data_IF_924352892219
#
_entry.id   IF_924352892219
#
_cell.length_a   1.000
_cell.length_b   1.000
_cell.length_c   1.000
_cell.angle_alpha   90.00
_cell.angle_beta   90.00
_cell.angle_gamma   90.00
#
_symmetry.space_group_name_H-M   'P 1'
#
loop_
_entity.id
_entity.type
_entity.pdbx_description
1 polymer ?
#
# COMPACT_ATOMS: atom_id res chain seq x y z
N UNK A 1 -12.80 1.73 -6.09
CA UNK A 1 -13.14 1.23 -4.57
C UNK A 1 -11.86 1.35 -3.84
N UNK A 2 -11.42 2.34 -2.88
CA UNK A 2 -10.42 2.20 -1.89
C UNK A 2 -11.38 0.52 -1.22
N UNK A 3 -10.37 -0.40 -0.97
CA UNK A 3 -10.75 -1.08 0.15
C UNK A 3 -10.22 -0.81 1.85
N UNK A 4 -11.56 -1.05 2.44
CA UNK A 4 -11.48 -0.62 4.18
C UNK A 4 -11.37 -2.19 4.69
N UNK A 5 -10.51 -2.94 4.49
CA UNK A 5 -9.81 -4.49 5.06
C UNK A 5 -8.70 -4.22 6.06
N UNK A 6 -9.04 -4.28 7.00
CA UNK A 6 -7.84 -4.16 8.29
C UNK A 6 -7.07 -5.23 8.50
N UNK A 7 -7.37 -5.94 7.68
CA UNK A 7 -6.42 -7.30 7.37
C UNK A 7 -5.20 -7.03 6.39
N UNK A 8 -3.99 -7.10 6.98
CA UNK A 8 -2.87 -6.85 5.68
C UNK A 8 -2.65 -7.46 4.80
N UNK A 9 -3.12 -8.84 4.78
CA UNK A 9 -3.10 -9.99 3.75
C UNK A 9 -3.87 -10.11 2.39
N UNK A 10 -5.23 -8.69 2.59
CA UNK A 10 -5.75 -8.30 1.31
C UNK A 10 -5.61 -7.58 0.68
N UNK A 11 -3.87 -7.34 1.47
CA UNK A 11 -3.17 -6.24 0.08
C UNK A 11 -2.47 -6.92 -0.76
N UNK A 12 -2.52 -6.49 -1.92
CA UNK A 12 -1.45 -7.55 -2.82
C UNK A 12 -0.46 -6.08 -2.65
N UNK A 13 1.18 -6.61 -3.19
CA UNK A 13 2.13 -5.73 -4.18
C UNK A 13 2.52 -6.09 -4.91
N UNK A 14 1.89 -5.41 -5.92
CA UNK A 14 2.62 -5.87 -7.29
C UNK A 14 3.65 -4.98 -7.93
N UNK A 15 4.59 -5.86 -8.22
CA UNK A 15 5.75 -5.50 -9.26
C UNK A 15 5.82 -5.48 -10.30
N UNK A 16 6.26 -4.61 -10.93
CA UNK A 16 6.83 -4.35 -12.30
C UNK A 16 7.58 -3.97 -12.97
N UNK A 17 8.86 -4.53 -12.82
CA UNK A 17 10.27 -3.76 -13.73
C UNK A 17 9.96 -3.43 -14.97
N UNK A 18 10.19 -1.93 -15.30
CA UNK A 18 10.24 -1.70 -16.77
C UNK A 18 12.27 -1.59 -17.03
N UNK A 19 12.06 -0.94 -18.20
CA UNK A 19 13.12 -0.70 -18.77
C UNK A 19 14.57 -0.18 -17.57
N UNK A 20 15.66 -0.50 -17.96
CA UNK A 20 17.03 -0.06 -16.68
C UNK A 20 16.60 -1.02 -15.23
N UNK A 21 17.26 -0.38 -14.64
CA UNK A 21 17.10 -0.18 -13.04
C UNK A 21 15.33 0.41 -12.45
N UNK A 22 14.60 0.67 -13.16
CA UNK A 22 13.47 1.28 -12.98
C UNK A 22 12.66 0.50 -12.89
N UNK A 23 11.74 0.40 -11.32
CA UNK A 23 10.83 -0.36 -10.58
C UNK A 23 9.43 0.23 -10.80
N UNK A 24 8.18 -0.17 -10.58
CA UNK A 24 7.04 0.33 -10.04
C UNK A 24 6.20 -0.60 -8.95
N UNK A 25 5.81 -0.14 -8.05
CA UNK A 25 4.89 -0.71 -6.93
C UNK A 25 3.93 -0.17 -6.86
N UNK A 26 3.08 -1.22 -7.29
CA UNK A 26 1.32 -1.08 -7.24
C UNK A 26 1.00 -1.59 -5.86
N UNK A 27 -0.25 -1.21 -5.24
CA UNK A 27 -1.07 -1.27 -4.25
C UNK A 27 -2.77 -1.28 -4.85
N UNK A 28 -3.43 -2.32 -5.71
CA UNK A 28 -4.65 -2.31 -5.97
C UNK A 28 -5.85 -1.56 -4.92
N UNK A 29 -5.93 -2.29 -3.93
CA UNK A 29 -6.63 -1.93 -2.82
C UNK A 29 -6.84 -0.72 -2.34
N UNK A 30 -5.22 0.48 -2.19
CA UNK A 30 -5.25 1.44 -1.89
C UNK A 30 -5.42 2.26 -3.28
N UNK A 31 -5.13 1.99 -4.40
CA UNK A 31 -4.79 2.66 -5.65
C UNK A 31 -3.93 3.55 -5.53
N UNK A 32 -2.67 2.94 -5.01
CA UNK A 32 -1.35 3.74 -5.15
C UNK A 32 -0.46 2.75 -5.64
N UNK A 33 0.89 3.51 -6.63
CA UNK A 33 1.58 2.99 -7.39
C UNK A 33 2.85 3.96 -6.87
N UNK A 34 3.43 3.63 -6.40
CA UNK A 34 5.37 4.46 -6.12
C UNK A 34 6.29 3.56 -7.58
N UNK A 35 7.38 4.69 -8.00
CA UNK A 35 8.40 4.26 -8.83
C UNK A 35 9.36 4.97 -8.15
N UNK A 36 10.61 4.02 -8.46
CA UNK A 36 11.96 3.95 -8.46
C UNK A 36 13.05 3.27 -8.57
N UNK A 37 14.20 3.50 -8.47
CA UNK A 37 15.28 2.46 -8.56
C UNK A 37 15.76 1.23 -7.92
N UNK A 38 15.28 1.14 -6.57
CA UNK A 38 15.23 0.48 -5.61
C UNK A 38 14.34 -0.32 -4.99
N UNK A 39 14.61 -1.75 -5.54
CA UNK A 39 13.13 -2.18 -5.13
C UNK A 39 12.88 -2.90 -3.64
N UNK A 40 14.05 -2.86 -3.00
CA UNK A 40 13.51 -2.93 -1.13
C UNK A 40 12.94 -2.07 -0.97
N UNK A 41 13.61 -1.23 -1.25
CA UNK A 41 13.03 0.34 -0.54
C UNK A 41 11.71 0.83 -0.89
N UNK A 42 11.46 0.31 -2.11
CA UNK A 42 9.87 0.99 -3.10
C UNK A 42 9.05 -0.48 -2.15
N UNK A 43 9.63 -1.27 -1.89
CA UNK A 43 8.17 -2.65 -0.91
C UNK A 43 8.21 -2.04 0.49
N UNK A 44 9.47 -1.37 0.96
CA UNK A 44 9.38 -1.34 2.24
C UNK A 44 8.43 -0.27 2.37
N UNK A 45 8.53 0.71 1.78
CA UNK A 45 7.53 2.23 1.62
C UNK A 45 6.18 1.81 0.61
N UNK A 46 5.76 0.36 0.30
CA UNK A 46 4.41 0.72 0.06
C UNK A 46 3.57 -0.37 1.31
N UNK A 47 4.71 -1.25 1.65
CA UNK A 47 3.97 -1.91 3.10
C UNK A 47 3.67 -0.78 4.65
N UNK A 48 4.36 0.36 4.48
CA UNK A 48 4.29 1.35 5.89
C UNK A 48 3.01 2.27 5.44
N UNK A 49 2.54 2.67 3.28
CA UNK A 49 1.71 3.21 2.94
C UNK A 49 0.31 1.94 3.68
N UNK A 50 0.10 0.79 3.22
CA UNK A 50 -0.88 0.07 3.59
C UNK A 50 -0.89 0.16 4.90
N UNK A 51 0.24 -0.01 6.01
CA UNK A 51 -0.19 0.37 7.67
C UNK A 51 -0.76 1.39 8.02
N UNK A 52 -0.31 2.48 7.36
CA UNK A 52 -1.24 3.77 7.81
C UNK A 52 -2.44 4.01 6.92
N UNK A 53 -3.00 3.45 6.16
CA UNK A 53 -4.03 3.08 5.75
C UNK A 53 -4.91 2.49 6.64
N UNK A 54 -4.37 1.07 6.83
CA UNK A 54 -4.90 0.17 7.81
C UNK A 54 -5.75 0.99 9.24
N UNK A 55 -4.11 1.79 9.75
CA UNK A 55 -4.57 2.77 10.67
C UNK A 55 -5.18 3.96 10.59
N UNK A 56 -5.60 4.10 9.56
CA UNK A 56 -6.64 5.47 9.63
C UNK A 56 -8.01 4.71 9.35
N UNK A 57 -8.45 3.52 8.96
CA UNK A 57 -9.94 2.47 8.99
C UNK A 57 -9.98 2.47 10.36
N UNK A 58 -9.23 1.79 10.95
CA UNK A 58 -9.29 1.46 12.61
C UNK A 58 -9.50 2.78 13.67
N UNK A 59 -8.95 3.99 12.84
CA UNK A 59 -9.37 5.22 13.72
C UNK A 59 -10.98 5.60 13.45
N UNK A 60 -10.95 5.49 12.10
CA UNK A 60 -12.52 6.17 11.77
C UNK A 60 -13.53 5.60 12.47
N UNK A 61 -13.24 3.87 12.49
CA UNK A 61 -14.62 3.08 13.07
C UNK A 61 -14.33 3.56 14.62
N UNK A 62 -13.27 3.79 15.26
CA UNK A 62 -13.25 3.92 16.65
C UNK A 62 -14.05 5.32 17.31
N UNK A 63 -14.06 6.20 16.43
CA UNK A 63 -14.52 7.39 16.12
C UNK A 63 -16.51 7.35 16.12
N UNK A 64 -16.49 6.48 15.60
CA UNK A 64 -18.01 6.29 15.10
C UNK A 64 -18.81 5.66 16.30
N UNK A 65 -18.13 4.93 17.29
CA UNK A 65 -18.35 4.38 17.99
C UNK A 65 -18.52 5.40 19.86
N UNK A 66 -17.70 6.69 19.78
CA UNK A 66 -18.23 7.86 20.48
C UNK A 66 -18.67 8.63 19.90
#
# INVERSE_FOLDING_TARGET
MISDSINRFDYEILIRKKSGNNYAVYCPQINLMIKGYELTRLKEEMQKRIDVHIKSIIKKQDLEFE
#
